data_IF_013961297685
#
_entry.id   IF_013961297685
#
_cell.length_a   1.000
_cell.length_b   1.000
_cell.length_c   1.000
_cell.angle_alpha   90.00
_cell.angle_beta   90.00
_cell.angle_gamma   90.00
#
_symmetry.space_group_name_H-M   'P 1'
#
loop_
_entity.id
_entity.type
_entity.pdbx_description
1 polymer ?
#
# COMPACT_ATOMS: atom_id res chain seq x y z
N UNK A 1 0.83 -19.53 12.25
CA UNK A 1 0.44 -17.98 11.79
C UNK A 1 2.16 -17.37 12.86
N UNK A 2 2.29 -17.76 14.34
CA UNK A 2 2.91 -17.27 15.12
C UNK A 2 4.50 -17.56 15.49
N UNK A 3 4.90 -18.08 13.92
CA UNK A 3 6.63 -18.02 13.81
C UNK A 3 6.76 -16.94 13.01
N UNK A 4 6.08 -16.19 12.46
CA UNK A 4 6.53 -14.96 11.34
C UNK A 4 7.05 -13.56 12.19
N UNK A 5 6.57 -13.56 13.51
CA UNK A 5 6.89 -12.21 14.04
C UNK A 5 8.53 -12.15 14.80
N UNK A 6 8.69 -13.50 15.76
CA UNK A 6 9.68 -13.92 16.76
C UNK A 6 10.86 -13.46 15.76
N UNK A 7 10.93 -13.64 14.16
CA UNK A 7 11.91 -13.28 13.38
C UNK A 7 12.46 -11.95 12.58
N UNK A 8 11.47 -11.17 12.84
CA UNK A 8 11.63 -10.00 12.56
C UNK A 8 12.56 -8.75 13.45
N UNK A 9 12.45 -9.42 15.33
CA UNK A 9 13.30 -8.96 16.22
C UNK A 9 14.71 -8.88 15.91
N UNK A 10 15.24 -9.55 14.83
CA UNK A 10 16.47 -9.86 14.78
C UNK A 10 17.26 -8.84 13.59
N UNK A 11 16.14 -7.87 12.89
CA UNK A 11 16.78 -7.53 11.69
C UNK A 11 16.06 -6.25 11.12
N UNK A 12 16.24 -4.79 11.86
CA UNK A 12 15.68 -3.78 11.38
C UNK A 12 16.51 -3.20 10.53
N UNK A 13 16.62 -3.20 9.42
CA UNK A 13 17.44 -1.62 8.35
C UNK A 13 15.64 -1.99 7.12
N UNK A 14 15.19 -1.33 6.63
CA UNK A 14 13.85 -1.37 6.25
C UNK A 14 14.19 -1.73 4.93
N UNK A 15 15.79 -1.45 3.80
CA UNK A 15 16.83 -1.60 3.42
C UNK A 15 17.01 -3.14 3.32
N UNK A 16 17.47 -3.39 4.33
CA UNK A 16 17.59 -5.39 4.51
C UNK A 16 16.12 -6.28 4.40
N UNK A 17 15.24 -5.87 4.85
CA UNK A 17 14.19 -6.39 4.54
C UNK A 17 13.29 -6.68 3.04
N UNK A 18 14.20 -5.97 2.29
CA UNK A 18 13.82 -6.30 0.98
C UNK A 18 14.86 -7.22 0.61
N UNK A 19 16.25 -7.13 0.84
CA UNK A 19 17.59 -8.19 0.52
C UNK A 19 16.98 -9.72 1.16
N UNK A 20 17.19 -9.99 2.39
CA UNK A 20 17.06 -11.32 2.89
C UNK A 20 15.47 -11.59 2.57
N UNK A 21 14.28 -11.13 2.56
CA UNK A 21 12.72 -11.31 3.43
C UNK A 21 12.64 -11.47 1.72
N UNK A 22 12.76 -10.76 0.29
CA UNK A 22 11.56 -10.55 -0.65
C UNK A 22 12.60 -10.78 -1.52
N UNK A 23 14.34 -10.21 -2.13
CA UNK A 23 15.50 -10.68 -2.71
C UNK A 23 15.73 -12.16 -3.01
N UNK A 24 15.88 -12.73 -1.93
CA UNK A 24 16.53 -14.00 -1.67
C UNK A 24 15.68 -15.13 -1.66
N UNK A 25 14.80 -14.72 -1.17
CA UNK A 25 14.18 -16.01 -1.58
C UNK A 25 13.11 -15.86 -2.90
N UNK A 26 12.82 -14.76 -3.77
CA UNK A 26 12.67 -15.00 -4.77
C UNK A 26 13.77 -15.71 -5.53
N UNK A 27 14.89 -15.27 -5.72
CA UNK A 27 16.00 -15.87 -6.27
C UNK A 27 16.00 -17.57 -6.41
N UNK A 28 15.48 -17.70 -4.81
CA UNK A 28 15.69 -19.67 -4.35
C UNK A 28 14.72 -20.13 -5.07
N UNK A 29 13.60 -19.57 -5.10
CA UNK A 29 12.26 -19.85 -6.07
C UNK A 29 12.71 -20.04 -7.47
N UNK A 30 13.04 -18.95 -8.02
CA UNK A 30 13.38 -18.86 -9.55
C UNK A 30 14.74 -20.24 -9.69
N UNK A 31 15.91 -20.61 -9.13
CA UNK A 31 16.55 -21.12 -8.90
C UNK A 31 16.13 -22.89 -9.02
N UNK A 32 14.95 -23.04 -8.56
CA UNK A 32 13.82 -24.40 -8.48
C UNK A 32 13.03 -24.42 -9.77
N UNK A 33 12.84 -23.30 -9.99
CA UNK A 33 11.79 -23.29 -10.93
C UNK A 33 12.63 -23.58 -12.16
N UNK A 34 14.23 -23.27 -12.34
CA UNK A 34 14.86 -23.36 -13.72
C UNK A 34 15.42 -24.33 -13.28
N UNK A 35 15.10 -25.81 -12.68
CA UNK A 35 15.73 -26.81 -12.33
C UNK A 35 17.10 -26.34 -11.67
N UNK A 36 17.73 -25.67 -10.90
CA UNK A 36 19.10 -25.58 -11.33
C UNK A 36 19.22 -25.21 -9.61
N UNK A 37 19.04 -25.31 -8.50
CA UNK A 37 18.69 -25.13 -7.02
C UNK A 37 20.34 -24.68 -6.36
N UNK A 38 20.59 -23.90 -5.62
CA UNK A 38 21.67 -23.40 -5.06
C UNK A 38 22.55 -24.86 -4.89
N UNK A 39 24.31 -25.07 -4.86
CA UNK A 39 24.54 -24.31 -5.58
C UNK A 39 24.92 -24.45 -7.32
N UNK A 40 24.44 -25.26 -7.91
CA UNK A 40 24.32 -25.69 -9.24
C UNK A 40 24.29 -24.66 -9.63
N UNK A 41 25.36 -24.42 -10.85
CA UNK A 41 25.80 -23.13 -12.23
C UNK A 41 24.79 -23.07 -12.84
N UNK A 42 23.52 -22.43 -13.02
CA UNK A 42 22.92 -22.61 -13.88
C UNK A 42 23.71 -21.87 -15.47
N UNK A 43 23.34 -22.65 -16.36
CA UNK A 43 23.94 -22.71 -18.21
C UNK A 43 23.79 -21.52 -18.28
N UNK A 44 24.72 -20.61 -19.49
CA UNK A 44 24.89 -19.57 -20.51
C UNK A 44 23.22 -19.85 -21.22
N UNK A 45 22.57 -18.58 -21.10
CA UNK A 45 21.23 -18.58 -22.32
C UNK A 45 19.72 -19.30 -21.62
N UNK A 46 20.22 -19.34 -20.32
CA UNK A 46 19.34 -19.77 -19.60
C UNK A 46 18.82 -18.90 -18.59
N UNK A 47 17.16 -18.18 -18.71
CA UNK A 47 17.10 -17.32 -18.15
C UNK A 47 15.29 -17.10 -17.97
N UNK A 48 14.59 -16.43 -16.33
CA UNK A 48 13.50 -16.30 -16.64
C UNK A 48 13.23 -14.74 -17.02
N UNK A 49 12.20 -14.13 -17.76
CA UNK A 49 11.70 -13.38 -17.19
C UNK A 49 10.94 -13.09 -15.99
N UNK A 50 11.13 -11.87 -15.06
CA UNK A 50 10.33 -11.73 -14.36
C UNK A 50 9.97 -10.22 -14.43
N UNK A 51 8.56 -10.19 -14.62
CA UNK A 51 7.25 -9.06 -14.59
C UNK A 51 7.59 -8.34 -13.19
N UNK A 52 7.67 -6.94 -13.14
CA UNK A 52 7.79 -5.88 -12.07
C UNK A 52 6.53 -4.71 -12.38
N UNK A 53 5.28 -5.06 -11.72
CA UNK A 53 4.57 -3.39 -12.12
C UNK A 53 4.97 -2.11 -11.34
N UNK A 54 6.08 -1.63 -12.19
CA UNK A 54 6.61 -0.29 -11.80
C UNK A 54 5.57 0.45 -12.75
N UNK A 55 4.83 1.73 -12.22
CA UNK A 55 4.42 2.78 -12.87
C UNK A 55 4.79 3.77 -13.42
N UNK A 56 4.52 4.65 -14.35
CA UNK A 56 5.79 5.61 -14.72
C UNK A 56 5.93 6.79 -13.87
N UNK A 57 4.90 6.42 -12.85
CA UNK A 57 5.32 8.08 -11.75
C UNK A 57 6.32 7.33 -10.48
N UNK A 58 7.03 6.27 -10.61
CA UNK A 58 7.76 5.06 -9.97
C UNK A 58 9.10 4.91 -10.67
N UNK A 59 9.17 5.05 -12.14
CA UNK A 59 10.34 4.56 -13.04
C UNK A 59 11.81 4.76 -12.79
N UNK A 60 11.81 5.63 -12.16
CA UNK A 60 13.21 5.54 -10.82
C UNK A 60 13.68 4.07 -10.74
N UNK A 61 12.79 3.27 -9.91
CA UNK A 61 12.56 2.21 -9.20
C UNK A 61 12.55 1.14 -10.10
N UNK A 62 12.18 1.18 -11.35
CA UNK A 62 12.60 0.19 -12.84
C UNK A 62 14.33 0.24 -12.83
N UNK A 63 14.63 -1.15 -12.50
CA UNK A 63 16.03 -1.39 -12.25
C UNK A 63 16.61 -3.01 -12.75
N UNK A 64 17.58 -3.68 -13.77
CA UNK A 64 17.75 -4.48 -14.38
C UNK A 64 17.94 -5.41 -13.34
N UNK A 65 17.70 -7.02 -13.01
CA UNK A 65 18.04 -7.90 -12.33
C UNK A 65 19.66 -8.32 -11.96
N UNK A 66 20.14 -8.58 -11.08
CA UNK A 66 21.31 -8.21 -10.58
C UNK A 66 21.87 -9.77 -10.96
N UNK A 67 21.82 -10.51 -11.76
CA UNK A 67 21.72 -11.68 -11.88
C UNK A 67 21.48 -12.25 -13.53
N UNK A 68 22.77 -13.14 -14.05
CA UNK A 68 22.13 -13.28 -15.41
C UNK A 68 21.28 -13.89 -15.70
N UNK A 69 20.71 -14.87 -14.93
CA UNK A 69 19.84 -15.62 -15.04
C UNK A 69 18.32 -15.27 -14.93
N UNK A 70 17.76 -13.96 -14.48
CA UNK A 70 16.82 -13.59 -14.20
C UNK A 70 16.99 -12.27 -15.46
N UNK A 71 15.72 -11.75 -15.93
CA UNK A 71 15.29 -10.37 -16.52
C UNK A 71 14.25 -9.95 -16.15
N UNK A 72 14.60 -8.38 -15.39
CA UNK A 72 13.17 -7.73 -15.49
C UNK A 72 12.38 -7.54 -16.39
N UNK A 73 11.19 -7.58 -16.42
CA UNK A 73 10.47 -6.79 -17.33
C UNK A 73 9.28 -5.88 -16.47
N UNK A 74 8.92 -4.80 -17.59
CA UNK A 74 8.26 -3.87 -16.87
C UNK A 74 6.93 -3.33 -17.58
N UNK A 75 6.21 -4.17 -17.54
CA UNK A 75 4.69 -3.41 -18.50
C UNK A 75 3.98 -2.85 -18.43
N UNK A 76 3.66 -2.35 -17.40
CA UNK A 76 3.22 -0.88 -17.02
C UNK A 76 3.64 0.63 -17.65
N UNK A 77 5.73 0.26 -17.57
CA UNK A 77 6.00 1.16 -18.81
C UNK A 77 5.85 1.32 -19.39
N UNK A 78 5.96 -0.13 -20.48
CA UNK A 78 5.64 -0.38 -21.97
C UNK A 78 4.50 0.05 -22.31
N UNK A 79 3.12 0.26 -21.56
CA UNK A 79 2.24 0.57 -21.34
C UNK A 79 1.80 2.08 -21.25
N UNK A 80 2.93 2.78 -20.85
CA UNK A 80 2.97 4.10 -20.04
C UNK A 80 1.66 4.56 -19.07
N UNK A 81 1.68 3.45 -18.33
CA UNK A 81 0.60 3.65 -17.19
C UNK A 81 1.33 4.08 -15.86
N UNK A 82 0.14 5.14 -15.52
CA UNK A 82 0.64 5.41 -13.77
C UNK A 82 -0.29 5.30 -13.00
N UNK A 83 -0.05 4.80 -11.78
CA UNK A 83 -1.14 4.75 -10.81
C UNK A 83 -2.73 4.79 -10.79
N UNK A 84 -3.00 6.29 -11.47
CA UNK A 84 -4.34 6.59 -11.77
C UNK A 84 -4.82 5.26 -12.79
N UNK A 85 -3.61 5.21 -13.95
CA UNK A 85 -4.39 4.32 -14.51
C UNK A 85 -4.44 3.16 -14.38
N UNK A 86 -3.91 2.55 -13.17
CA UNK A 86 -4.15 1.04 -13.03
C UNK A 86 -5.11 1.00 -11.91
N UNK A 87 -5.20 2.28 -10.97
CA UNK A 87 -6.87 2.28 -10.47
C UNK A 87 -8.02 2.03 -11.23
N UNK A 88 -7.86 3.03 -12.45
CA UNK A 88 -9.03 3.11 -13.33
C UNK A 88 -9.07 1.74 -13.94
N UNK A 89 -8.37 0.73 -14.23
CA UNK A 89 -8.16 -0.27 -14.67
C UNK A 89 -8.74 -1.24 -13.96
N UNK A 90 -8.60 -1.40 -12.08
CA UNK A 90 -9.17 -2.22 -11.58
C UNK A 90 -10.37 -1.92 -10.73
N UNK A 91 -10.90 -0.39 -10.62
CA UNK A 91 -12.30 -0.22 -10.28
C UNK A 91 -13.51 -0.99 -11.20
N UNK A 92 -13.60 -1.20 -12.34
CA UNK A 92 -14.54 -2.07 -12.99
C UNK A 92 -14.22 -3.47 -11.99
N UNK A 93 -13.45 -4.31 -12.11
CA UNK A 93 -12.81 -5.08 -11.56
C UNK A 93 -12.88 -5.18 -10.19
N UNK A 94 -13.76 -4.75 -9.68
CA UNK A 94 -13.44 -4.70 -8.43
C UNK A 94 -12.64 -5.10 -7.34
N UNK A 95 -11.00 -4.54 -7.81
CA UNK A 95 -10.09 -4.85 -7.65
C UNK A 95 -9.26 -3.90 -6.61
N UNK A 96 -9.79 -2.67 -6.03
CA UNK A 96 -9.16 -1.25 -5.91
C UNK A 96 -8.79 -1.36 -4.59
N UNK A 97 -9.74 -1.82 -4.19
CA UNK A 97 -9.76 -2.09 -2.36
C UNK A 97 -8.61 -3.25 -1.28
N UNK A 98 -7.43 -3.29 -2.53
CA UNK A 98 -6.16 -4.03 -2.36
C UNK A 98 -5.41 -3.04 -1.48
N UNK A 99 -5.51 -3.50 0.33
CA UNK A 99 -4.46 -2.20 0.35
C UNK A 99 -3.39 -2.56 0.44
N UNK A 100 -2.52 -1.69 0.50
CA UNK A 100 -0.74 -1.23 0.01
C UNK A 100 0.25 -2.91 0.93
N UNK A 101 0.79 -3.52 0.07
CA UNK A 101 1.63 -5.12 0.97
C UNK A 101 2.52 -4.34 1.44
N UNK A 102 2.63 -3.41 2.68
CA UNK A 102 3.54 -3.48 3.93
C UNK A 102 3.94 -4.40 4.51
N UNK A 103 5.36 -5.03 5.06
CA UNK A 103 5.33 -5.53 6.65
C UNK A 103 4.89 -4.86 7.70
N UNK A 104 4.05 -5.69 8.28
CA UNK A 104 3.51 -5.99 9.76
C UNK A 104 4.23 -4.24 10.55
N UNK A 105 5.19 -4.72 10.60
CA UNK A 105 6.13 -3.87 11.12
C UNK A 105 7.00 -2.42 10.65
N UNK A 106 6.46 -1.95 9.58
CA UNK A 106 7.00 -1.79 8.50
C UNK A 106 6.83 0.18 9.13
N UNK A 107 7.96 0.94 9.53
CA UNK A 107 8.26 2.41 10.01
C UNK A 107 7.19 3.57 8.70
N UNK A 108 7.24 2.88 8.03
CA UNK A 108 6.30 3.92 7.05
C UNK A 108 5.20 3.81 6.58
N UNK A 109 4.58 2.86 7.18
CA UNK A 109 2.91 3.01 8.14
C UNK A 109 2.55 4.52 8.26
N UNK A 110 1.41 5.29 8.01
CA UNK A 110 0.83 6.13 8.17
C UNK A 110 -0.42 6.07 9.60
N UNK A 111 -0.76 6.83 10.07
CA UNK A 111 -1.67 6.99 11.28
C UNK A 111 -3.05 6.09 11.02
N UNK A 112 -3.71 6.06 10.16
CA UNK A 112 -5.03 5.44 9.22
C UNK A 112 -4.52 3.47 9.44
N UNK A 113 -3.10 3.31 8.43
CA UNK A 113 -2.47 1.91 8.60
C UNK A 113 -2.77 1.30 10.09
N UNK A 114 -1.97 2.11 11.29
CA UNK A 114 -1.79 1.89 12.63
C UNK A 114 -3.41 1.06 13.10
N UNK A 115 -4.19 2.27 13.07
CA UNK A 115 -5.60 2.18 12.77
C UNK A 115 -6.37 1.18 12.90
N UNK A 116 -6.40 0.78 11.72
CA UNK A 116 -6.60 -0.43 10.96
C UNK A 116 -5.91 -1.82 11.44
N UNK A 117 -4.91 -2.34 11.52
CA UNK A 117 -4.28 -2.95 12.06
C UNK A 117 -4.57 -3.02 13.72
N UNK A 118 -4.49 -2.31 14.50
CA UNK A 118 -5.61 -1.93 16.23
C UNK A 118 -6.53 -2.66 15.63
N UNK A 119 -7.62 -1.86 15.08
CA UNK A 119 -8.74 -1.77 15.04
C UNK A 119 -9.58 -3.29 13.95
N UNK A 120 -8.49 -3.99 13.19
CA UNK A 120 -9.52 -5.08 12.49
C UNK A 120 -8.50 -6.36 13.26
N UNK A 121 -7.57 -6.24 13.80
CA UNK A 121 -6.29 -7.50 14.33
C UNK A 121 -5.65 -7.20 15.25
N UNK A 122 -6.18 -7.31 16.67
CA UNK A 122 -5.50 -7.17 17.92
C UNK A 122 -4.31 -7.69 18.35
N UNK A 123 -4.90 -9.21 18.02
CA UNK A 123 -3.08 -9.87 18.10
C UNK A 123 -1.71 -9.51 17.40
N UNK A 124 -2.17 -8.97 15.79
CA UNK A 124 -0.93 -8.05 15.55
C UNK A 124 -0.53 -7.33 15.55
N UNK A 125 -1.60 -6.30 16.46
CA UNK A 125 -1.31 -4.68 16.89
C UNK A 125 -0.71 -5.26 18.28
N UNK A 126 -0.65 -6.33 18.92
CA UNK A 126 0.18 -6.62 20.32
C UNK A 126 1.52 -7.14 19.53
N UNK A 127 1.99 -7.80 18.40
CA UNK A 127 3.13 -8.18 18.03
C UNK A 127 3.77 -7.10 17.82
N UNK A 128 3.22 -5.99 17.32
CA UNK A 128 3.87 -4.69 16.74
C UNK A 128 3.97 -3.65 17.64
N UNK A 129 3.62 -3.76 18.64
CA UNK A 129 3.69 -3.06 20.10
C UNK A 129 5.03 -3.42 20.12
N UNK A 130 4.81 -4.63 20.82
CA UNK A 130 6.16 -6.19 21.49
C UNK A 130 7.09 -5.63 20.35
N UNK A 131 7.05 -6.02 19.46
CA UNK A 131 8.31 -5.97 17.43
C UNK A 131 8.61 -4.05 18.01
N UNK A 132 7.92 -3.11 18.14
CA UNK A 132 8.37 -1.45 18.36
C UNK A 132 9.19 -1.16 19.81
N UNK A 133 9.11 -1.73 20.95
CA UNK A 133 9.59 -1.89 21.99
C UNK A 133 11.20 -3.15 22.25
N UNK A 134 10.90 -4.17 21.19
CA UNK A 134 11.79 -4.88 21.51
C UNK A 134 13.60 -4.19 20.26
N UNK A 135 12.75 -3.55 19.15
CA UNK A 135 14.18 -2.58 18.48
C UNK A 135 14.86 -1.39 19.23
N UNK A 136 14.11 -0.98 19.78
CA UNK A 136 14.68 0.37 20.74
C UNK A 136 16.15 0.40 20.52
N UNK A 137 17.41 -1.04 21.04
CA UNK A 137 18.74 -0.64 21.41
C UNK A 137 19.35 -0.79 20.07
N UNK A 138 18.55 -0.81 18.97
CA UNK A 138 18.73 -1.26 17.15
C UNK A 138 18.98 -3.22 17.53
N UNK A 139 19.36 -3.43 15.89
CA UNK A 139 19.33 -4.68 16.12
C UNK A 139 20.79 -5.04 17.00
N UNK A 140 20.61 -6.56 17.60
CA UNK A 140 21.21 -7.62 18.23
C UNK A 140 22.94 -7.76 17.15
N UNK A 141 22.56 -8.09 15.64
CA UNK A 141 23.62 -8.15 14.85
C UNK A 141 24.11 -7.18 14.97
N UNK A 142 23.89 -5.60 14.30
CA UNK A 142 24.75 -4.72 14.31
C UNK A 142 25.32 -4.47 16.33
N UNK A 143 25.08 -4.45 16.80
CA UNK A 143 25.49 -4.56 18.25
C UNK A 143 26.76 -5.38 18.29
N UNK A 144 26.60 -6.32 17.85
CA UNK A 144 27.67 -7.34 18.14
C UNK A 144 28.96 -7.22 17.23
N UNK A 145 28.45 -6.47 15.85
CA UNK A 145 29.34 -6.18 14.97
C UNK A 145 30.18 -4.30 15.15
N UNK A 146 30.22 -4.00 16.95
CA UNK A 146 30.35 -2.43 16.92
C UNK A 146 29.54 -1.55 16.02
N UNK A 147 28.47 -1.43 15.41
CA UNK A 147 27.94 -0.68 14.65
C UNK A 147 26.45 -0.63 15.93
N UNK A 148 26.72 0.08 17.05
CA UNK A 148 25.68 0.18 17.98
C UNK A 148 25.09 1.68 17.59
N UNK A 149 23.21 1.52 17.93
CA UNK A 149 22.74 2.60 17.64
C UNK A 149 22.80 3.41 18.51
N UNK A 150 23.07 4.85 18.13
CA UNK A 150 23.33 6.06 19.16
C UNK A 150 22.32 6.25 19.56
N UNK A 151 21.31 6.20 19.36
CA UNK A 151 19.99 6.35 19.50
C UNK A 151 18.53 5.43 20.24
N UNK A 152 17.36 5.81 20.34
CA UNK A 152 16.22 4.62 20.02
C UNK A 152 15.93 4.20 18.91
N UNK A 153 15.51 3.01 17.94
CA UNK A 153 14.00 3.28 17.17
C UNK A 153 12.79 2.92 17.39
N UNK A 154 11.91 3.94 16.82
CA UNK A 154 10.83 3.90 16.87
C UNK A 154 10.40 3.67 15.40
N UNK A 155 9.19 2.75 15.52
CA UNK A 155 7.97 2.50 14.57
C UNK A 155 7.39 3.58 13.93
N UNK A 156 6.99 4.59 15.11
CA UNK A 156 6.02 5.93 14.67
C UNK A 156 6.71 6.85 14.51
N UNK A 157 6.22 7.83 13.93
CA UNK A 157 7.34 8.87 12.76
C UNK A 157 7.33 10.32 14.58
N UNK A 158 6.28 9.92 15.31
CA UNK A 158 6.87 10.56 16.50
C UNK A 158 8.17 10.94 17.17
N UNK A 159 8.17 9.50 17.22
CA UNK A 159 9.68 9.01 17.73
C UNK A 159 8.97 8.52 19.61
N UNK A 160 7.72 8.60 19.71
CA UNK A 160 7.23 7.58 20.84
C UNK A 160 6.91 6.42 20.81
N UNK A 161 6.17 5.39 21.80
CA UNK A 161 6.06 4.62 21.16
C UNK A 161 4.90 3.74 20.57
N UNK A 162 4.85 2.73 20.00
CA UNK A 162 3.34 2.35 19.02
C UNK A 162 2.64 2.52 19.89
N UNK A 163 2.08 1.90 21.59
CA UNK A 163 0.96 2.29 21.91
C UNK A 163 0.75 3.53 22.31
N UNK A 164 1.85 4.73 22.55
CA UNK A 164 1.26 6.08 23.11
C UNK A 164 1.14 7.07 21.80
N UNK A 165 1.50 6.49 20.66
CA UNK A 165 1.66 6.75 19.50
C UNK A 165 0.41 7.94 19.03
N UNK A 166 0.15 9.28 19.09
CA UNK A 166 -1.19 9.94 18.34
C UNK A 166 -1.92 9.10 17.27
N UNK A 167 -1.85 8.51 17.05
CA UNK A 167 -2.39 7.44 15.54
C UNK A 167 -4.13 7.62 15.35
N UNK A 168 -4.62 8.30 16.52
CA UNK A 168 -5.84 9.00 16.42
C UNK A 168 -5.96 10.43 16.06
N UNK A 169 -4.79 10.92 15.59
CA UNK A 169 -5.19 12.13 15.09
C UNK A 169 -4.90 11.90 13.38
N UNK A 170 -6.13 12.46 12.79
CA UNK A 170 -6.81 12.41 11.80
C UNK A 170 -6.51 13.88 10.89
N UNK A 171 -5.45 13.31 10.02
CA UNK A 171 -5.65 15.24 9.33
C UNK A 171 -6.38 15.09 8.24
N UNK A 172 -6.11 16.74 7.86
CA UNK A 172 -7.27 17.76 7.24
C UNK A 172 -7.51 17.03 5.98
N UNK A 173 -6.57 16.41 5.25
CA UNK A 173 -6.35 16.03 3.81
C UNK A 173 -6.82 14.73 3.93
N UNK A 174 -6.85 13.81 5.15
CA UNK A 174 -7.64 12.31 5.70
C UNK A 174 -9.16 12.76 5.61
N UNK A 175 -9.49 13.60 6.51
CA UNK A 175 -10.54 13.93 6.20
C UNK A 175 -11.72 14.10 4.87
N UNK A 176 -10.60 15.20 4.67
CA UNK A 176 -11.09 15.50 2.67
C UNK A 176 -11.32 13.70 2.69
N UNK A 177 -10.33 12.98 2.31
CA UNK A 177 -10.56 12.05 1.38
C UNK A 177 -11.89 11.14 2.05
N UNK A 178 -12.00 11.01 2.74
CA UNK A 178 -13.19 9.72 3.48
C UNK A 178 -14.65 10.89 3.15
N UNK A 179 -14.33 12.45 3.20
CA UNK A 179 -15.48 13.21 2.80
C UNK A 179 -16.18 12.83 1.06
N UNK A 180 -14.59 13.03 0.45
CA UNK A 180 -14.86 12.66 -0.87
C UNK A 180 -15.79 11.04 -1.27
N UNK A 181 -14.69 9.87 -0.29
CA UNK A 181 -15.80 8.55 -0.37
C UNK A 181 -17.54 8.50 -0.10
N UNK A 182 -17.83 9.18 1.23
CA UNK A 182 -18.70 9.64 1.50
C UNK A 182 -19.84 10.10 0.59
N UNK A 183 -19.20 11.23 0.04
CA UNK A 183 -20.37 12.11 -1.18
C UNK A 183 -20.32 11.44 -2.60
N UNK A 184 -19.55 10.26 -3.21
CA UNK A 184 -19.66 9.65 -3.92
C UNK A 184 -20.28 8.18 -3.50
N UNK A 185 -20.13 7.82 -2.40
CA UNK A 185 -21.41 6.93 -2.15
C UNK A 185 -22.77 7.04 -1.68
N UNK A 186 -23.11 8.62 -1.33
CA UNK A 186 -24.11 8.99 -1.18
C UNK A 186 -25.16 9.56 -2.76
N UNK A 187 -23.78 10.33 -3.51
CA UNK A 187 -24.11 10.46 -4.95
C UNK A 187 -24.73 9.10 -5.72
N UNK A 188 -24.05 7.85 -5.69
CA UNK A 188 -24.35 6.29 -5.88
C UNK A 188 -25.42 6.28 -5.33
N UNK A 189 -25.83 6.00 -3.99
CA UNK A 189 -27.31 5.67 -3.33
C UNK A 189 -28.36 6.38 -3.70
N UNK A 190 -27.88 8.08 -3.63
CA UNK A 190 -29.29 8.75 -3.19
C UNK A 190 -29.24 9.87 -4.84
N UNK A 191 -28.38 9.65 -5.41
CA UNK A 191 -28.56 10.61 -6.83
C UNK A 191 -27.49 11.81 -6.34
N UNK A 192 -27.30 12.76 -7.71
CA UNK A 192 -26.81 14.01 -7.57
C UNK A 192 -28.20 14.66 -6.88
N UNK A 193 -27.94 15.27 -6.06
CA UNK A 193 -28.72 16.76 -5.84
C UNK A 193 -29.11 17.32 -6.73
N UNK A 194 -30.12 17.63 -7.55
CA UNK A 194 -30.44 18.41 -8.03
C UNK A 194 -29.69 18.26 -10.37
N UNK A 195 -29.19 16.48 -9.69
CA UNK A 195 -28.86 16.11 -11.14
C UNK A 195 -29.86 16.13 -12.65
N UNK A 196 -29.30 16.47 -13.49
CA UNK A 196 -30.03 15.63 -14.76
C UNK A 196 -30.02 14.66 -15.17
N UNK A 197 -30.17 13.35 -14.96
CA UNK A 197 -30.27 12.46 -15.54
C UNK A 197 -30.44 12.33 -17.39
N UNK A 198 -29.98 11.62 -18.30
CA UNK A 198 -30.17 11.64 -19.62
C UNK A 198 -32.10 11.16 -19.96
N UNK A 199 -33.25 10.45 -18.23
CA UNK A 199 -33.74 10.33 -18.60
C UNK A 199 -35.11 11.39 -18.31
N UNK A 200 -34.52 12.19 -17.42
CA UNK A 200 -35.25 13.15 -16.45
C UNK A 200 -34.30 14.00 -15.40
N UNK A 201 -34.61 15.60 -15.57
CA UNK A 201 -34.18 16.56 -14.63
C UNK A 201 -34.89 16.21 -13.09
N UNK A 202 -34.52 16.08 -12.43
CA UNK A 202 -35.04 16.66 -11.24
C UNK A 202 -34.41 17.50 -10.34
N UNK A 203 -35.31 18.54 -11.17
CA UNK A 203 -35.24 20.26 -10.76
C UNK A 203 -36.39 20.50 -9.85
N UNK A 204 -36.26 21.05 -8.65
CA UNK A 204 -37.52 21.46 -7.65
C UNK A 204 -38.26 22.08 -8.31
N UNK A 205 -39.41 21.40 -8.56
CA UNK A 205 -40.86 21.91 -8.12
C UNK A 205 -41.24 22.89 -7.48
N UNK A 206 -40.98 24.10 -7.73
CA UNK A 206 -41.44 25.15 -6.89
C UNK A 206 -42.23 25.52 -7.79
N UNK A 207 -43.71 24.81 -7.76
CA UNK A 207 -45.05 25.90 -8.24
C UNK A 207 -44.74 26.65 -9.37
N UNK A 208 -44.78 26.38 -10.54
CA UNK A 208 -45.34 27.34 -11.73
C UNK A 208 -46.57 28.00 -11.53
N UNK A 209 -46.73 28.93 -10.29
CA UNK A 209 -48.40 29.56 -10.29
C UNK A 209 -48.92 29.49 -11.62
N UNK A 210 -49.70 28.95 -12.00
CA UNK A 210 -50.95 28.94 -12.78
C UNK A 210 -51.74 30.13 -12.37
N UNK A 211 -51.14 31.34 -13.07
CA UNK A 211 -52.85 32.12 -12.51
C UNK A 211 -53.36 32.73 -14.12
N UNK A 212 -54.36 32.73 -14.66
CA UNK A 212 -55.19 33.28 -15.65
C UNK A 212 -55.17 33.96 -17.01
N UNK A 213 -55.22 32.83 -18.04
CA UNK A 213 -55.45 33.52 -19.56
C UNK A 213 -56.70 34.21 -19.39
N UNK A 214 -56.13 36.00 -18.81
CA UNK A 214 -57.08 36.92 -19.55
C UNK A 214 -57.69 36.93 -21.23
N UNK A 215 -58.37 36.79 -21.72
CA UNK A 215 -58.75 37.25 -22.82
C UNK A 215 -60.24 37.77 -23.09
N UNK A 216 -59.85 38.82 -23.98
CA UNK A 216 -60.80 39.57 -24.99
C UNK A 216 -60.25 40.94 -24.30
N UNK A 217 -59.57 42.19 -25.23
CA UNK A 217 -60.47 42.24 -26.92
C UNK A 217 -59.21 42.51 -27.46
#
# INVERSE_FOLDING_TARGET
>A
MTNYLRDMTRTSEVQRSTGEYKVKPIKQKVRELLGYPYPTRIPKGVFVEQWVGISIDEFHRAKDADVKYMRNGHPLLDMSWSRADCTRYLTPLGLTDTPKSSCLGCPFHGNSQWRHIRDTSPSEWADVVEFDAAIRQGNARANASGSRLLGEAFLHRSRVPLSQAPIDHVTAAERAALRIGADETDVLENGVEDGCSPWACRGDAEALTQDDFGLAT
#
